data_IF_583851930852
#
_entry.id   IF_583851930852
#
_cell.length_a   1.000
_cell.length_b   1.000
_cell.length_c   1.000
_cell.angle_alpha   90.00
_cell.angle_beta   90.00
_cell.angle_gamma   90.00
#
_symmetry.space_group_name_H-M   'P 1'
#
loop_
_entity.id
_entity.type
_entity.pdbx_description
1 polymer ?
#
# COMPACT_ATOMS: atom_id res chain seq x y z
N UNK A 1 12.80 40.98 -17.78
CA UNK A 1 11.93 40.69 -16.67
C UNK A 1 12.61 41.00 -15.34
N UNK A 2 11.73 40.99 -14.45
CA UNK A 2 11.72 41.40 -13.04
C UNK A 2 12.51 40.08 -12.56
N UNK A 3 13.44 40.51 -11.89
CA UNK A 3 13.98 38.85 -10.87
C UNK A 3 12.99 38.60 -9.93
N UNK A 4 12.45 36.80 -9.67
CA UNK A 4 12.04 35.98 -8.60
C UNK A 4 12.78 36.19 -7.82
N UNK A 5 11.96 36.86 -6.88
CA UNK A 5 12.66 36.91 -5.43
C UNK A 5 12.51 35.48 -4.53
N UNK A 6 11.54 35.21 -4.88
CA UNK A 6 11.20 33.86 -4.43
C UNK A 6 9.73 32.71 -4.66
N UNK A 7 9.60 31.70 -4.35
CA UNK A 7 9.00 30.88 -3.97
C UNK A 7 7.76 30.73 -3.59
N UNK A 8 6.93 30.59 -3.29
CA UNK A 8 5.62 29.86 -2.12
C UNK A 8 4.69 29.17 -3.01
N UNK A 9 4.95 27.71 -1.83
CA UNK A 9 3.88 26.52 -2.44
C UNK A 9 3.28 26.29 -0.98
N UNK A 10 2.19 25.81 -1.49
CA UNK A 10 1.14 25.41 -0.83
C UNK A 10 1.57 23.78 0.03
N UNK A 11 1.36 23.77 1.67
CA UNK A 11 1.78 23.02 2.32
C UNK A 11 0.78 22.55 2.74
N UNK A 12 -0.62 22.70 2.77
CA UNK A 12 -1.82 22.15 3.36
C UNK A 12 -3.15 22.63 2.81
N UNK A 13 -3.75 21.42 1.96
CA UNK A 13 -3.50 19.98 2.02
C UNK A 13 -2.35 19.91 1.03
N UNK A 14 -1.48 18.69 1.10
CA UNK A 14 -0.34 17.77 0.59
C UNK A 14 -0.83 17.43 -0.33
N UNK A 15 -0.02 16.78 -1.64
CA UNK A 15 0.28 16.27 -2.71
C UNK A 15 1.00 15.38 -2.78
N UNK A 16 0.83 13.47 -2.56
CA UNK A 16 1.93 13.20 -2.96
C UNK A 16 1.45 12.27 -4.64
N UNK A 17 2.83 12.29 -5.21
CA UNK A 17 2.77 11.93 -6.55
C UNK A 17 3.49 10.55 -6.86
N UNK A 18 3.06 9.43 -7.39
CA UNK A 18 3.42 7.89 -7.56
C UNK A 18 3.28 7.79 -8.52
N UNK A 19 3.61 6.64 -9.04
CA UNK A 19 3.85 5.72 -10.16
C UNK A 19 3.12 4.33 -9.44
N UNK A 20 1.71 3.64 -10.23
CA UNK A 20 1.10 2.58 -10.02
C UNK A 20 1.80 1.65 -11.07
N UNK A 21 1.23 0.90 -10.50
CA UNK A 21 2.26 -0.59 -11.98
C UNK A 21 0.58 -0.64 -12.16
N UNK A 22 0.30 -1.48 -13.69
CA UNK A 22 -1.19 -1.77 -14.54
C UNK A 22 -2.03 -2.58 -13.58
N UNK A 23 -1.25 -3.62 -12.68
CA UNK A 23 -2.27 -4.54 -11.88
C UNK A 23 -2.72 -3.68 -11.01
N UNK A 24 -2.00 -3.34 -10.42
CA UNK A 24 -2.77 -2.10 -8.95
C UNK A 24 -3.66 -1.19 -9.80
N UNK A 25 -3.35 -0.60 -10.71
CA UNK A 25 -4.31 0.71 -11.40
C UNK A 25 -5.54 -0.72 -11.46
N UNK A 26 -5.40 -1.52 -12.17
CA UNK A 26 -6.92 -2.05 -12.29
C UNK A 26 -7.78 -2.50 -11.36
N UNK A 27 -6.80 -3.22 -10.76
CA UNK A 27 -7.80 -3.32 -9.41
C UNK A 27 -8.55 -1.99 -8.99
N UNK A 28 -7.45 -0.89 -8.53
CA UNK A 28 -8.19 0.21 -8.12
C UNK A 28 -9.76 0.80 -8.73
N UNK A 29 -9.09 1.06 -10.70
CA UNK A 29 -10.56 1.14 -10.90
C UNK A 29 -11.45 0.69 -10.85
N UNK A 30 -11.42 -0.94 -11.23
CA UNK A 30 -12.79 -1.78 -10.67
C UNK A 30 -13.66 -1.29 -9.60
N UNK A 31 -12.76 -0.57 -8.42
CA UNK A 31 -13.18 -0.47 -7.00
C UNK A 31 -13.79 1.10 -7.19
N UNK A 32 -12.96 2.16 -7.42
CA UNK A 32 -13.23 3.68 -7.97
C UNK A 32 -14.55 3.51 -8.91
N UNK A 33 -14.95 2.88 -9.69
CA UNK A 33 -16.45 2.07 -10.46
C UNK A 33 -17.24 2.15 -9.58
N UNK A 34 -16.89 1.49 -8.37
CA UNK A 34 -18.24 1.51 -7.42
C UNK A 34 -18.44 2.14 -6.27
N UNK A 35 -17.75 3.55 -6.65
CA UNK A 35 -17.88 4.84 -5.61
C UNK A 35 -16.32 4.59 -4.34
N UNK A 36 -16.32 3.50 -4.60
CA UNK A 36 -15.10 3.50 -3.51
C UNK A 36 -14.13 4.34 -3.01
N UNK A 37 -13.44 5.33 -2.23
CA UNK A 37 -12.51 5.54 -1.80
C UNK A 37 -11.31 4.74 -1.45
N UNK A 38 -10.33 5.00 -2.14
CA UNK A 38 -9.22 3.98 -1.66
C UNK A 38 -8.43 4.89 -1.07
N UNK A 39 -8.15 4.16 0.13
CA UNK A 39 -6.95 4.79 0.78
C UNK A 39 -5.84 4.88 0.47
N UNK A 40 -4.81 5.39 0.81
CA UNK A 40 -3.56 5.70 0.85
C UNK A 40 -2.60 5.41 1.95
N UNK A 41 -1.60 4.44 2.30
CA UNK A 41 -0.81 4.70 3.40
C UNK A 41 0.97 5.30 3.31
N UNK A 42 1.22 6.66 3.73
CA UNK A 42 2.08 7.46 3.08
C UNK A 42 3.03 7.16 4.65
N UNK A 43 4.58 6.74 4.37
CA UNK A 43 5.37 6.37 5.33
C UNK A 43 6.99 7.54 4.94
N UNK A 44 7.42 8.24 5.53
CA UNK A 44 8.94 9.15 5.09
C UNK A 44 9.81 8.03 5.37
N UNK A 45 10.75 8.65 4.61
CA UNK A 45 11.65 7.48 4.80
C UNK A 45 12.68 7.23 6.04
N UNK A 46 12.51 8.12 6.96
CA UNK A 46 12.79 8.04 8.82
C UNK A 46 11.74 7.66 9.56
N UNK A 47 10.79 7.14 8.69
CA UNK A 47 9.51 6.70 9.79
C UNK A 47 9.46 4.88 9.46
N UNK A 48 9.22 4.09 10.41
CA UNK A 48 9.20 2.82 10.62
C UNK A 48 7.74 2.81 10.37
N UNK A 49 6.76 2.28 9.04
CA UNK A 49 6.11 2.30 8.81
C UNK A 49 5.12 3.30 8.03
N UNK A 50 3.97 3.11 7.75
CA UNK A 50 3.29 3.96 6.64
C UNK A 50 2.34 4.90 8.03
N UNK A 51 2.44 6.02 8.25
CA UNK A 51 1.90 6.38 9.69
C UNK A 51 0.86 7.75 9.47
N UNK A 52 0.68 7.72 8.05
CA UNK A 52 0.07 8.85 7.25
C UNK A 52 -1.18 8.20 6.35
N UNK A 53 -2.32 8.39 6.59
CA UNK A 53 -3.14 8.07 5.47
C UNK A 53 -3.92 9.00 4.46
N UNK A 54 -4.37 8.94 3.72
CA UNK A 54 -4.30 10.23 2.04
C UNK A 54 -5.57 9.37 1.53
N UNK A 55 -5.91 10.21 0.57
CA UNK A 55 -6.89 9.93 -0.32
C UNK A 55 -6.69 9.93 -1.67
N UNK A 56 -7.02 8.69 -2.62
CA UNK A 56 -6.67 8.87 -3.95
C UNK A 56 -7.29 10.23 -4.41
N UNK A 57 -7.33 11.53 -5.01
CA UNK A 57 -7.36 12.25 -5.46
C UNK A 57 -7.59 12.27 -7.16
N UNK A 58 -6.48 11.70 -8.16
CA UNK A 58 -6.71 11.84 -9.23
C UNK A 58 -5.48 10.71 -9.96
N UNK A 59 -6.14 10.32 -10.99
CA UNK A 59 -5.11 8.94 -11.83
C UNK A 59 -5.01 9.65 -13.26
N UNK A 60 -4.14 9.59 -13.84
CA UNK A 60 -3.93 10.12 -14.82
C UNK A 60 -4.29 9.58 -16.35
N UNK A 61 -4.97 10.06 -17.19
CA UNK A 61 -5.92 9.08 -18.09
C UNK A 61 -5.06 8.52 -18.99
N UNK A 62 -3.64 8.19 -18.87
CA UNK A 62 -2.96 7.66 -20.19
C UNK A 62 -1.12 7.04 -19.24
N UNK A 63 -1.65 5.53 -19.51
CA UNK A 63 0.20 4.87 -19.06
C UNK A 63 1.08 5.54 -20.17
N UNK A 64 1.94 5.29 -18.74
CA UNK A 64 3.20 5.44 -19.97
C UNK A 64 4.08 3.73 -20.24
N UNK A 65 3.40 3.82 -21.39
CA UNK A 65 3.80 2.17 -22.31
C UNK A 65 5.71 1.79 -21.91
N UNK A 66 6.46 2.59 -21.55
CA UNK A 66 7.79 2.71 -21.24
C UNK A 66 8.07 1.55 -20.16
N UNK A 67 7.65 2.27 -18.82
CA UNK A 67 7.66 2.32 -17.38
C UNK A 67 6.66 0.92 -17.02
N UNK A 68 5.07 0.82 -18.30
CA UNK A 68 4.44 0.16 -17.70
C UNK A 68 3.31 0.45 -16.12
N UNK A 69 3.86 1.73 -15.86
CA UNK A 69 3.18 2.74 -14.72
C UNK A 69 2.09 3.88 -15.30
N UNK A 70 1.33 4.13 -14.03
CA UNK A 70 0.22 5.31 -14.41
C UNK A 70 0.65 5.55 -12.99
N UNK A 71 0.65 7.95 -13.49
CA UNK A 71 0.64 8.34 -12.24
C UNK A 71 -0.72 8.81 -11.60
N UNK A 72 -0.29 8.73 -10.38
CA UNK A 72 -1.50 8.56 -9.04
C UNK A 72 -1.26 9.69 -8.13
N UNK A 73 -2.34 10.32 -7.79
CA UNK A 73 -2.12 11.93 -6.78
C UNK A 73 -2.96 11.22 -5.77
N UNK A 74 -2.04 11.53 -4.29
CA UNK A 74 -3.07 11.10 -3.47
C UNK A 74 -3.14 12.58 -2.62
N UNK A 75 -4.33 12.92 -1.68
CA UNK A 75 -4.40 14.43 -1.11
C UNK A 75 -4.02 13.76 0.61
N UNK A 76 -3.29 14.12 1.36
CA UNK A 76 -3.07 13.95 3.03
C UNK A 76 -2.78 14.80 3.24
N UNK A 77 -3.60 15.32 4.73
CA UNK A 77 -3.39 16.56 5.44
C UNK A 77 -1.87 16.96 5.98
N UNK A 78 -1.30 18.20 5.86
CA UNK A 78 -0.50 18.64 6.98
C UNK A 78 -0.63 19.91 8.53
N UNK A 79 -1.61 19.14 8.73
CA UNK A 79 -2.02 20.58 9.69
C UNK A 79 -1.08 20.63 10.24
N UNK A 80 0.43 19.74 10.71
CA UNK A 80 1.53 19.86 11.44
C UNK A 80 2.63 20.59 11.47
N UNK A 81 2.33 20.76 9.78
CA UNK A 81 3.70 21.59 9.31
C UNK A 81 4.51 20.57 8.75
N UNK A 82 4.69 18.83 9.33
CA UNK A 82 5.89 18.22 9.58
C UNK A 82 6.26 17.89 7.32
N UNK A 83 5.26 17.71 7.29
CA UNK A 83 5.20 17.44 5.63
C UNK A 83 6.17 19.00 4.89
N UNK A 84 7.21 19.00 4.04
CA UNK A 84 7.74 19.90 3.04
C UNK A 84 7.47 19.52 1.92
N UNK A 85 7.14 20.07 1.18
CA UNK A 85 7.69 19.48 -0.38
C UNK A 85 8.73 18.94 -0.81
N UNK A 86 8.52 18.21 -1.42
CA UNK A 86 9.93 18.14 -2.13
C UNK A 86 10.34 16.54 -1.75
N UNK A 87 9.92 16.00 -0.59
CA UNK A 87 10.31 15.14 0.35
C UNK A 87 10.00 13.55 -0.17
N UNK A 88 11.32 12.70 0.17
CA UNK A 88 10.29 11.33 -0.96
C UNK A 88 9.88 10.74 0.62
N UNK A 89 8.64 9.89 -0.30
CA UNK A 89 7.73 9.06 0.56
C UNK A 89 7.66 7.72 0.04
N UNK A 90 7.43 6.89 0.91
CA UNK A 90 6.81 5.60 0.12
C UNK A 90 5.50 5.45 0.48
N UNK A 91 4.84 4.89 -0.64
CA UNK A 91 3.33 5.06 -0.71
C UNK A 91 3.04 3.55 -0.73
N UNK A 92 1.98 2.93 0.44
CA UNK A 92 1.22 2.21 0.55
C UNK A 92 -0.11 1.99 -0.18
N UNK A 93 -0.46 1.63 -1.23
CA UNK A 93 -2.17 1.14 -1.72
C UNK A 93 -2.67 0.05 -1.12
N UNK A 94 -3.89 0.38 -0.22
CA UNK A 94 -4.76 -0.71 -0.28
C UNK A 94 -5.59 -0.86 -1.34
N UNK A 95 -5.35 -2.04 -2.23
CA UNK A 95 -6.23 -2.43 -3.43
C UNK A 95 -7.18 -3.71 -3.35
N UNK A 96 -7.05 -4.52 -1.82
CA UNK A 96 -7.93 -5.51 -1.19
C UNK A 96 -8.84 -4.87 -0.47
N UNK A 97 -10.25 -5.62 -0.83
CA UNK A 97 -10.94 -5.84 0.71
C UNK A 97 -10.22 -6.19 2.07
N UNK A 98 -10.37 -5.81 3.32
CA UNK A 98 -10.03 -6.50 4.72
C UNK A 98 -10.78 -7.43 4.16
N UNK A 99 -10.04 -8.54 5.00
CA UNK A 99 -10.53 -10.01 4.90
C UNK A 99 -10.12 -10.38 6.13
N UNK A 100 -10.69 -11.38 7.02
CA UNK A 100 -10.20 -12.07 8.07
C UNK A 100 -9.43 -12.98 7.43
N UNK A 101 -7.86 -13.37 7.64
CA UNK A 101 -7.05 -14.56 7.40
C UNK A 101 -6.57 -14.62 8.86
N UNK A 102 -6.38 -15.69 8.73
CA UNK A 102 -5.64 -16.60 9.95
C UNK A 102 -3.57 -16.28 9.83
N UNK A 103 -3.02 -15.82 10.48
CA UNK A 103 -1.57 -14.99 10.18
C UNK A 103 -1.01 -16.26 11.34
N UNK A 104 -0.07 -17.32 10.97
CA UNK A 104 1.09 -17.68 11.56
C UNK A 104 2.39 -16.98 10.99
N UNK A 105 3.14 -18.10 12.46
CA UNK A 105 4.50 -17.61 12.06
C UNK A 105 5.03 -18.36 10.85
N UNK A 106 6.13 -17.89 9.87
CA UNK A 106 6.48 -18.73 9.14
C UNK A 106 7.44 -19.95 9.06
N UNK A 107 8.07 -20.13 10.22
CA UNK A 107 8.67 -21.00 11.61
C UNK A 107 7.99 -22.13 11.61
N UNK A 108 6.59 -22.06 11.95
CA UNK A 108 5.70 -23.30 11.78
C UNK A 108 5.24 -24.03 10.41
N UNK A 109 5.82 -23.59 9.34
CA UNK A 109 4.95 -24.48 8.20
C UNK A 109 6.18 -25.40 7.81
N UNK A 110 5.67 -26.20 7.78
CA UNK A 110 6.32 -27.56 7.20
C UNK A 110 6.25 -27.32 5.69
N UNK A 111 7.21 -27.99 4.79
CA UNK A 111 7.14 -28.38 3.75
C UNK A 111 7.58 -29.99 3.55
N UNK A 112 6.56 -30.78 2.98
CA UNK A 112 6.72 -31.89 2.56
C UNK A 112 6.76 -32.42 1.07
N UNK A 113 7.88 -32.11 0.70
CA UNK A 113 8.21 -31.79 -1.48
C UNK A 113 7.37 -30.84 -1.75
N UNK A 114 6.05 -30.84 -2.31
CA UNK A 114 5.65 -29.58 -2.67
C UNK A 114 4.18 -28.95 -2.60
N UNK A 115 4.36 -29.69 -0.68
CA UNK A 115 3.13 -29.63 0.00
C UNK A 115 3.21 -28.58 1.27
N UNK A 116 2.72 -27.54 1.61
CA UNK A 116 2.76 -27.03 2.73
C UNK A 116 1.93 -27.48 3.82
N UNK A 117 2.25 -27.84 5.10
CA UNK A 117 1.51 -28.23 6.36
C UNK A 117 1.85 -27.59 7.58
N UNK A 118 1.32 -27.50 8.65
CA UNK A 118 1.35 -27.25 10.12
C UNK A 118 1.25 -28.44 10.98
N UNK A 119 1.86 -28.63 12.23
CA UNK A 119 1.22 -29.07 13.17
C UNK A 119 0.21 -28.69 14.08
N UNK A 120 -1.30 -29.13 14.46
CA UNK A 120 -1.61 -28.98 15.24
C UNK A 120 -1.61 -29.48 16.62
N UNK A 121 -1.48 -28.88 17.45
CA UNK A 121 -1.58 -29.80 19.01
C UNK A 121 -2.76 -29.84 19.55
N UNK A 122 -3.62 -30.78 19.85
CA UNK A 122 -4.68 -31.07 20.37
C UNK A 122 -4.52 -30.63 22.08
N UNK A 123 -5.68 -30.35 22.32
CA UNK A 123 -5.68 -30.44 24.04
C UNK A 123 -5.23 -31.61 24.70
N UNK A 124 -5.18 -32.40 24.12
CA UNK A 124 -4.55 -34.10 24.36
C UNK A 124 -3.02 -34.22 24.47
N UNK A 125 -2.60 -33.38 23.88
CA UNK A 125 -1.28 -32.97 23.80
C UNK A 125 -0.96 -33.81 22.49
N UNK A 126 -1.76 -34.23 21.39
CA UNK A 126 -1.67 -35.00 20.07
C UNK A 126 -1.22 -33.99 19.11
N UNK A 127 -0.25 -34.31 18.37
CA UNK A 127 0.03 -33.64 17.31
C UNK A 127 -1.12 -34.12 15.70
N UNK A 128 -1.63 -33.15 15.23
CA UNK A 128 -2.00 -33.80 13.73
C UNK A 128 -1.49 -33.17 12.32
N UNK A 129 -1.07 -33.62 11.68
CA UNK A 129 -0.74 -32.75 10.61
C UNK A 129 -2.04 -32.10 9.77
N UNK A 130 -1.53 -31.44 9.26
CA UNK A 130 -3.26 -30.31 8.45
C UNK A 130 -2.14 -29.66 7.54
N UNK A 131 -2.69 -29.88 5.82
CA UNK A 131 -1.92 -29.28 5.08
C UNK A 131 -2.91 -28.41 4.61
N UNK A 132 -1.94 -26.79 4.34
CA UNK A 132 -2.53 -25.89 4.46
C UNK A 132 -2.15 -24.84 3.02
N UNK A 133 -2.88 -24.05 2.28
CA UNK A 133 -2.69 -23.13 1.50
C UNK A 133 -2.10 -21.52 1.99
N UNK A 134 -0.77 -21.07 1.37
CA UNK A 134 -0.62 -20.37 1.82
C UNK A 134 -0.91 -18.67 1.29
N UNK A 135 -0.91 -18.19 1.69
CA UNK A 135 -1.71 -16.54 1.26
C UNK A 135 -0.47 -15.75 0.99
N UNK A 136 -0.46 -14.43 1.11
CA UNK A 136 0.59 -13.59 1.01
C UNK A 136 1.12 -13.48 2.13
N UNK A 137 2.68 -13.53 2.11
CA UNK A 137 3.18 -13.11 3.21
C UNK A 137 3.37 -11.73 3.92
N UNK A 138 2.87 -11.36 4.97
CA UNK A 138 2.39 -9.88 5.41
C UNK A 138 4.23 -9.48 6.17
#
# INVERSE_FOLDING_TARGET
AAPVLTTLVSVSPMYVAFDADEQSYLRYSAKAAQGAKTPVYIGLANEDGSTREGVIQSVDNRLDVRSGTIRVRATLDNADGRLTPGLYARVRMSTGAPHDAILISDKAIGTDQDKKFVLVVDAANKTSYRPVVLGASV
#
